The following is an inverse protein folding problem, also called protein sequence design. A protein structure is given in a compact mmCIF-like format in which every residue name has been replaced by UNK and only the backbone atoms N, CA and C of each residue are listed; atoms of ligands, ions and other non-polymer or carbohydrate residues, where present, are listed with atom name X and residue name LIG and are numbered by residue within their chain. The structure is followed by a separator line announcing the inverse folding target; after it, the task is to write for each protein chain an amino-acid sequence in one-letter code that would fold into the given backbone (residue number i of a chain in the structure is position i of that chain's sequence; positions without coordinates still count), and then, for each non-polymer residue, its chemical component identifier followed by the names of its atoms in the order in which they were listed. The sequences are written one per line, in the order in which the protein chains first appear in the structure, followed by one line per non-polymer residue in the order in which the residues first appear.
data_IF_303055999199
#
_entry.id   IF_303055999199
#
_cell.length_a   1.000
_cell.length_b   1.000
_cell.length_c   1.000
_cell.angle_alpha   90.00
_cell.angle_beta   90.00
_cell.angle_gamma   90.00
#
_symmetry.space_group_name_H-M   'P 1'
#
loop_
_entity.id
_entity.type
_entity.pdbx_description
1 polymer ?
#
# COMPACT_ATOMS: atom_id res chain seq x y z
N UNK A 1 -3.95 4.47 -2.90
CA UNK A 1 -4.97 4.03 -1.55
C UNK A 1 -6.45 5.17 -1.39
N UNK A 2 -6.03 5.95 -1.33
CA UNK A 2 -7.51 7.43 -0.69
C UNK A 2 -8.81 6.69 -2.05
N UNK A 3 -8.87 6.49 -3.10
CA UNK A 3 -9.40 6.47 -4.21
C UNK A 3 -9.95 5.42 -4.05
N UNK A 4 -9.39 3.85 -3.85
CA UNK A 4 -9.65 2.10 -2.80
C UNK A 4 -10.94 2.92 -1.98
N UNK A 5 -10.32 3.12 -0.71
CA UNK A 5 -10.85 3.79 0.18
C UNK A 5 -12.53 4.46 0.18
N UNK A 6 -13.04 5.41 -0.70
CA UNK A 6 -13.31 6.00 -1.44
C UNK A 6 -14.61 5.29 -2.32
N UNK A 7 -14.13 4.22 -2.96
CA UNK A 7 -14.91 3.21 -3.86
C UNK A 7 -15.68 2.18 -2.43
N UNK A 8 -14.43 2.20 -2.04
CA UNK A 8 -15.16 1.03 -0.89
C UNK A 8 -16.21 1.24 -0.24
N UNK A 9 -16.17 2.77 0.54
CA UNK A 9 -17.34 3.36 0.98
C UNK A 9 -18.73 3.50 0.29
N UNK A 10 -18.33 4.16 -1.28
CA UNK A 10 -19.43 4.35 -1.88
C UNK A 10 -20.43 2.97 -2.58
N UNK A 11 -19.60 1.81 -2.39
CA UNK A 11 -20.05 0.11 -2.61
C UNK A 11 -20.70 0.13 -1.23
N UNK A 12 -20.44 0.07 0.04
CA UNK A 12 -20.74 0.30 0.97
C UNK A 12 -22.41 0.68 1.30
N UNK A 13 -22.12 1.88 1.17
CA UNK A 13 -23.50 3.12 0.89
C UNK A 13 -24.67 2.52 -0.11
N UNK A 14 -23.89 1.84 -1.56
CA UNK A 14 -24.84 1.67 -2.07
C UNK A 14 -25.49 0.15 -1.92
N UNK A 15 -24.91 -0.65 -0.80
CA UNK A 15 -25.28 -1.81 -0.30
C UNK A 15 -24.58 -2.86 -1.52
N UNK A 16 -23.83 -2.54 -2.80
CA UNK A 16 -23.40 -3.52 -3.27
C UNK A 16 -22.34 -4.71 -2.91
N UNK A 17 -22.00 -4.27 -1.29
CA UNK A 17 -21.06 -5.18 -0.39
C UNK A 17 -21.63 -5.28 0.66
N UNK A 18 -21.71 -5.65 1.82
CA UNK A 18 -22.19 -5.86 3.09
C UNK A 18 -20.72 -5.38 4.31
N UNK A 19 -19.62 -5.24 3.59
CA UNK A 19 -18.47 -5.17 4.70
C UNK A 19 -17.25 -4.68 3.74
N UNK A 20 -16.60 -3.71 4.30
CA UNK A 20 -14.97 -3.30 4.16
C UNK A 20 -13.88 -3.46 4.74
N UNK A 21 -13.25 -4.62 4.53
CA UNK A 21 -12.06 -4.95 4.60
C UNK A 21 -10.67 -4.08 4.34
N UNK A 22 -9.66 -3.30 5.53
CA UNK A 22 -8.64 -2.68 5.22
C UNK A 22 -7.56 -3.45 5.70
N UNK A 23 -6.86 -3.99 5.08
CA UNK A 23 -6.00 -4.50 5.61
C UNK A 23 -4.01 -3.48 5.19
N UNK A 24 -2.94 -4.07 6.35
CA UNK A 24 -1.97 -3.60 5.67
C UNK A 24 -1.13 -4.44 6.18
N UNK A 25 0.16 -4.91 5.26
CA UNK A 25 1.14 -5.68 6.00
C UNK A 25 1.92 -4.94 7.61
N UNK A 26 2.29 -5.58 8.10
CA UNK A 26 3.30 -5.21 9.29
C UNK A 26 4.43 -5.13 8.90
N UNK A 27 5.25 -3.76 8.66
CA UNK A 27 6.65 -4.19 8.23
C UNK A 27 6.98 -3.13 9.30
N UNK A 28 8.44 -3.78 9.81
CA UNK A 28 9.39 -3.10 10.98
C UNK A 28 10.10 -2.02 9.76
N UNK A 29 9.64 -0.75 9.60
CA UNK A 29 10.12 0.35 9.13
C UNK A 29 10.98 1.49 10.03
N UNK A 30 12.12 0.54 10.25
CA UNK A 30 12.89 1.13 11.23
C UNK A 30 13.06 1.08 12.78
N UNK A 31 11.94 0.82 13.36
CA UNK A 31 11.73 0.58 14.76
C UNK A 31 11.47 -0.72 14.85
N UNK A 32 12.01 -1.81 15.80
CA UNK A 32 11.31 -3.24 15.48
C UNK A 32 10.14 -3.44 16.29
N UNK A 33 9.34 -3.88 15.67
CA UNK A 33 7.50 -4.08 16.20
C UNK A 33 7.64 -4.40 17.79
N UNK A 34 8.84 -5.37 18.28
CA UNK A 34 9.12 -5.72 19.97
C UNK A 34 9.54 -4.30 20.51
N UNK A 35 9.92 -3.52 19.97
CA UNK A 35 10.10 -2.20 21.04
C UNK A 35 9.27 -1.11 21.12
N UNK A 36 7.57 -1.40 21.34
CA UNK A 36 6.27 -0.49 21.28
C UNK A 36 5.91 -1.40 22.31
N UNK A 37 5.72 -0.90 23.90
CA UNK A 37 4.84 -1.11 25.13
C UNK A 37 3.44 -1.20 24.63
N UNK A 38 2.43 -2.56 25.01
CA UNK A 38 1.13 -2.86 25.11
C UNK A 38 1.34 -4.60 24.21
N UNK A 39 -0.18 -4.46 24.07
CA UNK A 39 -0.51 -6.10 23.19
C UNK A 39 0.02 -5.53 21.67
N UNK A 40 -0.07 -6.73 20.95
CA UNK A 40 0.10 -7.16 19.94
C UNK A 40 -0.55 -5.95 18.79
N UNK A 41 -1.94 -5.43 19.22
CA UNK A 41 -2.57 -4.79 18.64
C UNK A 41 -2.22 -2.70 18.51
N UNK A 42 -1.68 -2.47 20.28
CA UNK A 42 -1.02 -1.44 20.53
C UNK A 42 -0.15 -0.97 19.47
N UNK A 43 1.07 -2.12 19.15
CA UNK A 43 1.99 -2.41 18.60
C UNK A 43 1.24 -2.08 17.14
N UNK A 44 0.69 -2.69 16.13
CA UNK A 44 0.76 -2.73 15.21
C UNK A 44 -0.63 -1.42 14.71
N UNK A 45 -1.67 -0.59 15.92
CA UNK A 45 -2.22 0.21 15.62
C UNK A 45 -1.52 1.83 15.01
N UNK A 46 -0.28 2.07 15.30
CA UNK A 46 0.42 3.13 14.70
C UNK A 46 0.06 3.06 12.69
N UNK A 47 0.29 1.98 12.24
CA UNK A 47 0.46 1.55 11.09
C UNK A 47 -0.53 1.53 10.29
N UNK A 48 -2.16 0.99 11.11
CA UNK A 48 -3.48 0.91 10.26
C UNK A 48 -3.68 2.90 10.69
N UNK A 49 -3.13 3.35 11.05
CA UNK A 49 -3.83 5.13 11.26
C UNK A 49 -3.99 5.25 9.89
N UNK A 50 -3.34 5.77 9.71
CA UNK A 50 -3.51 5.96 8.02
C UNK A 50 -4.86 5.68 6.94
N UNK A 51 -5.38 4.39 7.94
CA UNK A 51 -6.54 3.82 6.95
C UNK A 51 -7.78 4.04 7.62
N UNK A 52 -7.70 4.15 8.90
CA UNK A 52 -8.66 5.26 10.33
C UNK A 52 -8.92 6.53 9.58
N UNK A 53 -7.76 7.01 9.21
CA UNK A 53 -7.59 8.58 8.63
C UNK A 53 -8.06 8.59 7.06
N UNK A 54 -7.76 7.79 6.49
CA UNK A 54 -8.46 7.56 5.19
C UNK A 54 -10.40 7.55 5.11
N UNK A 55 -10.81 6.40 5.95
CA UNK A 55 -12.02 6.62 6.51
C UNK A 55 -12.68 7.77 6.80
N UNK A 56 -12.19 8.55 7.81
CA UNK A 56 -12.57 9.77 8.30
C UNK A 56 -13.11 10.87 7.20
N UNK A 57 -11.81 10.82 6.34
CA UNK A 57 -12.23 11.50 5.52
C UNK A 57 -13.30 11.35 4.58
N UNK A 58 -13.85 10.30 4.54
CA UNK A 58 -15.11 9.68 3.50
C UNK A 58 -16.38 9.27 4.36
N UNK A 59 -16.76 9.32 5.52
CA UNK A 59 -17.43 8.98 6.00
C UNK A 59 -17.62 9.34 7.24
N UNK A 60 -18.88 9.95 7.86
CA UNK A 60 -18.82 10.76 9.22
C UNK A 60 -18.35 9.72 10.61
N UNK A 61 -17.50 10.40 11.31
CA UNK A 61 -16.53 10.00 12.16
C UNK A 61 -17.59 9.03 13.46
N UNK A 62 -18.89 9.63 13.42
CA UNK A 62 -19.65 8.64 14.27
C UNK A 62 -20.41 7.10 13.30
N UNK A 63 -20.29 7.27 12.49
CA UNK A 63 -20.66 6.47 11.71
C UNK A 63 -19.61 5.75 11.14
N UNK A 64 -18.05 5.51 10.88
CA UNK A 64 -16.89 4.97 11.03
C UNK A 64 -17.19 4.14 12.67
N UNK A 65 -17.14 5.45 13.62
CA UNK A 65 -16.98 4.43 14.76
C UNK A 65 -18.18 3.09 14.76
N UNK A 66 -19.24 3.45 14.86
CA UNK A 66 -20.90 2.16 14.48
C UNK A 66 -20.05 1.36 13.58
N UNK A 67 -19.92 1.24 12.53
CA UNK A 67 -19.14 0.50 11.61
C UNK A 67 -18.49 -0.07 12.13
N UNK A 68 -17.10 0.42 12.67
CA UNK A 68 -16.23 -0.57 13.16
C UNK A 68 -16.86 -1.37 14.25
N UNK A 69 -17.24 -0.82 15.42
CA UNK A 69 -18.09 -1.45 16.47
C UNK A 69 -18.90 -2.90 15.95
N UNK A 70 -19.50 -2.64 14.83
CA UNK A 70 -20.64 -4.20 14.35
C UNK A 70 -19.58 -4.36 13.41
N UNK A 71 -18.53 -4.40 13.10
CA UNK A 71 -17.36 -5.16 12.04
C UNK A 71 -17.92 -5.29 10.94
N UNK A 72 -18.74 -3.85 10.40
CA UNK A 72 -19.00 -4.04 9.08
C UNK A 72 -18.20 -3.39 8.24
N UNK A 73 -17.14 -2.14 8.89
CA UNK A 73 -15.65 -2.31 8.77
C UNK A 73 -14.79 -2.66 9.68
N UNK A 74 -13.72 -3.40 8.64
CA UNK A 74 -12.52 -4.27 9.98
C UNK A 74 -11.27 -3.56 9.09
N UNK A 75 -10.50 -2.89 10.32
CA UNK A 75 -9.32 -2.59 9.71
C UNK A 75 -8.17 -3.53 10.72
N UNK A 76 -7.66 -4.22 9.95
CA UNK A 76 -6.87 -5.52 10.55
C UNK A 76 -5.43 -5.44 10.33
N UNK A 77 -4.26 -6.55 10.50
CA UNK A 77 -3.13 -6.45 10.25
C UNK A 77 -3.19 -7.89 8.87
N UNK A 78 -2.09 -7.95 8.04
CA UNK A 78 -2.50 -8.72 6.65
C UNK A 78 -2.48 -10.22 7.34
N UNK A 79 -1.97 -10.51 8.73
CA UNK A 79 -1.95 -11.78 9.20
C UNK A 79 -3.27 -12.23 9.65
N UNK A 80 -4.09 -11.44 9.83
CA UNK A 80 -5.28 -11.87 10.50
C UNK A 80 -6.21 -12.09 9.07
N UNK A 81 -5.91 -11.94 7.75
CA UNK A 81 -6.75 -12.49 6.32
C UNK A 81 -6.72 -14.13 6.39
N UNK A 82 -5.78 -14.81 7.29
CA UNK A 82 -5.02 -16.23 7.10
C UNK A 82 -6.31 -16.98 7.56
N UNK A 83 -7.05 -18.13 6.99
CA UNK A 83 -8.03 -19.12 6.70
C UNK A 83 -9.01 -18.55 6.62
N UNK A 84 -9.21 -17.41 6.01
CA UNK A 84 -10.52 -16.43 5.62
C UNK A 84 -11.31 -16.86 4.22
N UNK A 85 -12.06 -16.83 4.16
CA UNK A 85 -13.04 -16.43 2.67
C UNK A 85 -13.68 -15.37 2.71
N UNK A 86 -13.18 -14.52 2.53
CA UNK A 86 -13.89 -12.65 2.08
C UNK A 86 -15.14 -12.84 1.62
N UNK A 87 -16.14 -13.14 1.50
CA UNK A 87 -17.41 -12.88 1.08
C UNK A 87 -18.22 -11.92 0.88
N UNK A 88 -19.14 -10.91 0.42
CA UNK A 88 -19.86 -10.13 0.24
C UNK A 88 -19.18 -8.93 0.79
N UNK A 89 -17.97 -8.47 -0.01
CA UNK A 89 -16.79 -7.49 1.07
C UNK A 89 -16.10 -6.77 -0.42
N UNK A 90 -15.92 -5.54 0.01
CA UNK A 90 -15.11 -4.59 -0.71
C UNK A 90 -13.58 -4.74 0.06
N UNK A 91 -12.59 -5.54 -0.45
CA UNK A 91 -11.19 -5.58 0.59
C UNK A 91 -10.35 -4.70 -0.30
N UNK A 92 -9.00 -4.12 0.84
CA UNK A 92 -8.28 -3.50 0.64
C UNK A 92 -7.09 -3.91 0.65
N UNK A 93 -5.97 -4.23 0.47
CA UNK A 93 -4.86 -4.40 1.02
C UNK A 93 -3.29 -3.05 0.64
N UNK A 94 -3.75 -2.42 1.71
CA UNK A 94 -2.57 -0.92 1.32
C UNK A 94 -0.77 -1.74 1.28
N UNK A 95 -0.31 -0.75 0.79
CA UNK A 95 1.30 -1.14 1.42
C UNK A 95 1.97 -2.34 0.80
N UNK A 96 1.28 -2.92 -0.14
CA UNK A 96 1.51 -4.37 -0.28
C UNK A 96 2.45 -4.57 -1.13
N UNK A 97 3.45 -3.37 -1.77
CA UNK A 97 4.96 -3.63 -1.80
C UNK A 97 6.05 -3.78 -0.62
N UNK A 98 5.52 -4.37 0.20
CA UNK A 98 6.00 -4.64 1.83
C UNK A 98 5.42 -6.05 1.87
N UNK A 99 4.57 -6.41 0.94
CA UNK A 99 4.36 -7.97 1.39
C UNK A 99 5.29 -9.27 0.21
N UNK A 100 5.77 -10.19 0.97
CA UNK A 100 6.48 -11.31 0.26
C UNK A 100 5.12 -11.91 -1.03
N UNK A 101 6.04 -12.73 -1.51
CA UNK A 101 5.02 -13.25 -2.70
C UNK A 101 4.01 -14.58 -2.10
N UNK A 102 4.56 -14.89 -0.97
CA UNK A 102 3.82 -15.96 0.10
C UNK A 102 2.68 -15.39 -0.01
N UNK A 103 2.92 -14.03 1.11
CA UNK A 103 1.81 -13.22 1.55
C UNK A 103 1.00 -12.85 0.85
N UNK A 104 1.25 -12.12 -0.79
CA UNK A 104 0.34 -11.61 -1.75
C UNK A 104 -0.34 -12.84 -1.95
N UNK A 105 0.39 -13.58 -2.30
CA UNK A 105 -0.50 -15.55 -2.59
C UNK A 105 -1.71 -15.81 -1.44
N UNK A 106 -1.16 -15.73 -0.59
CA UNK A 106 -1.79 -16.05 0.82
C UNK A 106 -3.32 -14.62 0.45
N UNK A 107 -3.29 -14.01 0.58
CA UNK A 107 -3.85 -12.76 0.48
C UNK A 107 -4.72 -13.05 -0.57
N UNK A 108 -4.23 -12.57 -2.11
CA UNK A 108 -5.25 -12.53 -2.75
C UNK A 108 -6.69 -13.72 -3.40
N UNK A 109 -5.67 -15.11 -2.94
CA UNK A 109 -6.81 -16.27 -2.51
C UNK A 109 -7.27 -16.55 -1.30
N UNK A 110 -7.72 -15.40 -0.52
CA UNK A 110 -8.88 -15.16 0.32
C UNK A 110 -10.06 -14.40 -0.33
N UNK A 111 -10.29 -14.25 -1.64
CA UNK A 111 -11.30 -13.76 -2.27
C UNK A 111 -11.99 -14.15 -2.55
N UNK A 112 -13.36 -14.18 -1.81
CA UNK A 112 -14.90 -14.83 -2.15
C UNK A 112 -16.10 -14.54 -3.11
N UNK A 113 -17.17 -14.87 -2.86
CA UNK A 113 -18.20 -14.51 -3.59
C UNK A 113 -18.60 -12.87 -3.65
N UNK A 114 -19.28 -12.48 -4.86
CA UNK A 114 -19.94 -10.85 -4.84
C UNK A 114 -19.27 -9.91 -3.66
N UNK A 115 -17.66 -10.15 -4.16
CA UNK A 115 -16.01 -9.18 -3.31
C UNK A 115 -15.72 -8.67 -4.56
N UNK A 116 -15.00 -7.73 -4.49
CA UNK A 116 -14.01 -6.93 -4.79
C UNK A 116 -12.89 -6.30 -4.13
N UNK A 117 -11.69 -6.74 -4.35
CA UNK A 117 -10.03 -6.74 -4.13
C UNK A 117 -9.44 -5.86 -4.95
N UNK A 118 -8.91 -4.79 -3.82
CA UNK A 118 -7.68 -3.88 -4.14
C UNK A 118 -6.76 -3.64 -3.68
N UNK A 119 -5.70 -3.94 -4.45
CA UNK A 119 -4.41 -4.12 -3.94
C UNK A 119 -3.41 -2.63 -4.15
N UNK A 120 -3.17 -1.85 -3.33
CA UNK A 120 -2.42 -0.79 -2.95
C UNK A 120 -1.08 -0.75 -3.20
N UNK A 121 -0.04 0.03 -3.38
CA UNK A 121 1.70 -0.21 -2.93
C UNK A 121 1.78 0.95 -4.28
N UNK A 122 3.26 1.23 -3.56
CA UNK A 122 4.12 2.36 -4.61
C UNK A 122 5.65 1.29 -4.41
N UNK A 123 5.95 0.57 -5.79
CA UNK A 123 7.35 -0.04 -5.70
C UNK A 123 8.41 0.43 -5.79
N UNK A 124 8.28 2.03 -5.97
CA UNK A 124 9.96 2.90 -5.07
C UNK A 124 9.92 2.91 -3.95
N UNK A 125 8.93 2.22 -3.05
CA UNK A 125 9.17 2.38 -1.42
C UNK A 125 8.89 0.98 -0.92
N UNK A 126 9.43 -0.16 -1.11
CA UNK A 126 9.94 -1.07 -0.68
C UNK A 126 10.43 -1.31 0.48
N UNK A 127 10.10 -1.45 1.26
CA UNK A 127 10.96 -1.74 3.16
C UNK A 127 11.06 -2.90 3.27
N UNK A 128 10.75 -3.80 2.47
CA UNK A 128 11.47 -5.41 3.13
C UNK A 128 13.18 -5.34 3.11
N UNK A 129 13.52 -6.63 3.50
CA UNK A 129 14.84 -6.75 3.61
C UNK A 129 15.17 -7.18 2.13
N UNK A 130 16.31 -6.32 1.66
CA UNK A 130 17.17 -6.13 0.26
C UNK A 130 17.21 -7.91 -0.52
N UNK A 131 16.74 -8.69 0.54
CA UNK A 131 17.34 -10.34 -0.39
C UNK A 131 15.86 -10.61 -0.42
N UNK A 132 14.48 -10.14 0.35
CA UNK A 132 13.50 -10.60 -0.16
C UNK A 132 12.57 -9.46 -1.56
N UNK A 133 11.96 -10.74 -2.20
CA UNK A 133 11.51 -10.05 -3.45
C UNK A 133 10.26 -9.54 -2.81
N UNK A 134 9.78 -7.98 -3.53
CA UNK A 134 8.18 -7.57 -3.14
C UNK A 134 7.31 -8.11 -3.91
N UNK A 135 6.35 -9.06 -3.05
CA UNK A 135 4.96 -9.62 -3.76
C UNK A 135 4.36 -9.24 -5.02
N UNK A 136 4.03 -7.87 -4.67
CA UNK A 136 3.77 -6.92 -5.64
C UNK A 136 4.25 -6.91 -7.32
N UNK A 137 5.72 -6.91 -6.77
CA UNK A 137 6.16 -6.79 -7.73
C UNK A 137 6.48 -7.92 -8.63
N UNK A 138 6.43 -9.25 -8.03
CA UNK A 138 6.40 -10.48 -8.74
C UNK A 138 4.95 -10.62 -8.73
N UNK A 139 4.57 -10.39 -8.82
CA UNK A 139 2.81 -10.78 -8.53
C UNK A 139 1.84 -10.21 -10.08
N UNK A 140 2.65 -8.60 -9.70
CA UNK A 140 2.09 -7.72 -11.28
C UNK A 140 2.91 -8.86 -12.52
N UNK A 141 3.75 -9.85 -13.21
CA UNK A 141 3.97 -10.11 -13.69
C UNK A 141 3.36 -11.85 -13.77
N UNK A 142 2.97 -12.20 -12.89
CA UNK A 142 2.27 -13.79 -12.48
C UNK A 142 1.23 -13.56 -13.28
N UNK A 143 -0.07 -12.52 -13.05
CA UNK A 143 -1.23 -12.35 -12.71
C UNK A 143 -1.67 -11.35 -14.47
N UNK A 144 -0.39 -10.72 -14.67
CA UNK A 144 -0.85 -10.05 -15.87
C UNK A 144 -1.81 -10.56 -16.77
N UNK A 145 -1.83 -11.47 -17.07
CA UNK A 145 -2.89 -12.42 -18.52
C UNK A 145 -4.14 -13.14 -17.72
N UNK A 146 -4.30 -12.97 -16.27
CA UNK A 146 -5.48 -13.54 -15.86
C UNK A 146 -6.73 -12.52 -15.97
N UNK A 147 -7.58 -13.46 -16.63
CA UNK A 147 -9.13 -12.35 -16.48
C UNK A 147 -9.42 -12.55 -15.25
N UNK A 148 -9.85 -10.94 -15.19
CA UNK A 148 -10.88 -10.08 -14.07
C UNK A 148 -9.71 -9.41 -13.24
N UNK A 149 -8.66 -9.73 -13.25
CA UNK A 149 -7.27 -8.39 -13.03
C UNK A 149 -6.98 -7.68 -13.74
N UNK A 150 -7.07 -6.21 -13.23
CA UNK A 150 -6.74 -5.32 -13.84
C UNK A 150 -5.37 -4.57 -13.06
N UNK A 151 -4.38 -4.22 -14.00
CA UNK A 151 -3.31 -3.28 -13.33
C UNK A 151 -2.79 -1.91 -13.62
N UNK A 152 -3.32 -1.53 -12.89
CA UNK A 152 -3.61 0.47 -12.90
C UNK A 152 -2.35 0.93 -12.41
N UNK A 153 -1.77 1.86 -13.18
CA UNK A 153 -0.08 2.15 -12.97
C UNK A 153 -0.67 3.90 -12.93
N UNK A 154 -0.40 4.45 -11.71
CA UNK A 154 -0.40 6.25 -11.98
C UNK A 154 1.21 6.57 -11.93
N UNK A 155 1.50 7.28 -12.58
CA UNK A 155 2.30 8.36 -12.61
C UNK A 155 2.50 9.83 -12.08
N UNK A 156 3.43 10.33 -11.97
CA UNK A 156 3.49 11.93 -11.42
C UNK A 156 2.59 12.98 -11.66
N UNK A 157 1.74 12.28 -13.15
CA UNK A 157 0.58 13.47 -13.72
C UNK A 157 -0.86 13.09 -12.59
N UNK A 158 -0.74 11.69 -12.22
CA UNK A 158 -1.88 11.94 -11.06
C UNK A 158 -1.66 12.35 -10.08
N UNK A 159 -0.71 12.45 -9.24
CA UNK A 159 -0.09 13.29 -8.18
C UNK A 159 -0.89 14.26 -7.79
N UNK A 160 -1.86 15.12 -7.49
CA UNK A 160 -2.37 15.80 -6.71
C UNK A 160 -2.27 16.33 -5.27
N UNK A 161 -1.32 17.43 -5.10
CA UNK A 161 -0.87 17.55 -3.48
C UNK A 161 -0.97 19.27 -3.90
N UNK A 162 -1.34 19.82 -2.33
CA UNK A 162 -1.38 21.12 -2.42
C UNK A 162 0.23 21.90 -3.34
N UNK A 163 0.03 23.38 -3.77
CA UNK A 163 0.90 23.93 -4.43
C UNK A 163 2.30 23.70 -3.10
N UNK A 164 1.83 24.63 -2.18
CA UNK A 164 3.14 24.36 -1.07
C UNK A 164 3.90 23.31 -1.07
N UNK A 165 3.40 21.94 -0.92
CA UNK A 165 4.16 20.62 -0.88
C UNK A 165 4.82 20.41 -2.06
N UNK A 166 4.26 21.01 -3.24
CA UNK A 166 4.89 20.73 -4.49
C UNK A 166 6.38 21.68 -5.01
N UNK A 167 6.25 22.92 -4.35
CA UNK A 167 7.55 23.63 -4.40
C UNK A 167 8.63 22.69 -3.07
N UNK A 168 8.15 22.43 -2.23
CA UNK A 168 9.19 21.80 -1.53
C UNK A 168 9.66 20.90 -1.55
N UNK A 169 9.20 19.42 -2.62
CA UNK A 169 9.32 18.77 -2.85
C UNK A 169 10.49 18.62 -4.02
N UNK A 170 10.33 19.85 -5.45
CA UNK A 170 11.17 20.35 -6.01
C UNK A 170 12.42 21.04 -5.57
N UNK A 171 12.07 21.91 -4.64
CA UNK A 171 13.25 22.76 -3.96
C UNK A 171 14.04 21.64 -3.41
N UNK A 172 14.40 20.16 -2.54
CA UNK A 172 14.56 19.55 -2.24
C UNK A 172 14.93 18.56 -3.61
N UNK A 173 14.47 18.29 -4.80
CA UNK A 173 15.34 17.32 -5.74
C UNK A 173 16.07 18.70 -6.41
N UNK A 174 16.06 19.74 -6.33
CA UNK A 174 17.15 20.78 -7.12
C UNK A 174 18.39 20.62 -5.96
N UNK A 175 17.93 20.23 -4.93
CA UNK A 175 19.26 20.25 -3.58
C UNK A 175 20.02 19.07 -4.20
N UNK A 176 19.83 17.77 -3.78
CA UNK A 176 19.90 16.32 -4.53
C UNK A 176 20.94 16.67 -5.60
N UNK A 177 20.21 17.03 -6.67
CA UNK A 177 20.65 17.17 -7.94
C UNK A 177 22.29 17.76 -8.22
N UNK A 178 22.24 19.38 -7.07
CA UNK A 178 23.11 20.15 -7.12
C UNK A 178 24.67 18.88 -6.09
N UNK A 179 24.53 18.28 -5.18
CA UNK A 179 24.93 17.36 -4.69
C UNK A 179 25.73 15.91 -5.68
N UNK A 180 24.87 15.89 -6.27
CA UNK A 180 25.13 15.09 -7.07
C UNK A 180 26.77 15.01 -7.52
N UNK A 181 27.59 14.10 -7.49
CA UNK A 181 29.17 14.56 -8.13
C UNK A 181 29.36 14.31 -9.38
N UNK A 182 28.98 15.55 -10.21
CA UNK A 182 29.62 15.14 -11.60
C UNK A 182 30.33 13.76 -11.47
N UNK A 183 29.76 13.17 -12.44
CA UNK A 183 30.61 11.95 -13.26
C UNK A 183 31.86 12.27 -13.70
N UNK A 184 32.38 12.68 -13.57
CA UNK A 184 33.90 12.76 -14.71
C UNK A 184 33.86 11.66 -15.53
N UNK A 185 33.56 12.21 -16.71
CA UNK A 185 33.91 11.47 -18.01
C UNK A 185 34.86 10.45 -17.88
N UNK A 186 35.30 8.98 -18.04
CA UNK A 186 36.84 8.26 -17.96
C UNK A 186 37.54 8.86 -18.86
N UNK A 187 38.31 9.97 -18.74
CA UNK A 187 39.24 9.87 -20.03
C UNK A 187 39.73 8.83 -20.32
N UNK A 188 39.36 7.93 -21.34
CA UNK A 188 39.87 6.58 -22.10
C UNK A 188 41.79 7.23 -22.10
N UNK A 189 42.07 6.30 -21.75
CA UNK A 189 43.33 6.71 -22.02
C UNK A 189 44.02 6.42 -23.45
N UNK A 190 44.34 7.40 -23.96
CA UNK A 190 45.22 7.66 -25.57
C UNK A 190 46.30 6.14 -25.96
N UNK A 191 45.49 5.54 -26.80
CA UNK A 191 46.73 4.90 -26.95
C UNK A 191 48.25 4.90 -27.46
N UNK A 192 48.98 5.14 -26.60
CA UNK A 192 50.50 5.68 -26.88
C UNK A 192 50.69 4.52 -28.11
N UNK A 193 51.26 4.96 -29.68
CA UNK A 193 51.52 3.88 -30.46
C UNK A 193 52.88 3.27 -30.30
N UNK A 194 53.65 2.42 -30.42
CA UNK A 194 54.84 2.21 -31.06
C UNK A 194 54.22 0.60 -31.52
#
# INVERSE_FOLDING_TARGET
TFLAVALAAAALSRREVNRIILTRPAVEAGERLGFLPGDLMAKVDPYLRPLFDALHDMLEPERVSQQLERGVIEVAPLAFMRGRTLNDSFIILDEAQNTSPEQMKMFLTRLGFNSKMVVTGDITQIDLPREQDSGLVVVADILREVEGIEFIRFGEEDVVRHKLVRRIVAAYNEHSQRLAPELRPRTRPQARGA
#
